data_IF_975064811506
#
_entry.id   IF_975064811506
#
_cell.length_a   1.000
_cell.length_b   1.000
_cell.length_c   1.000
_cell.angle_alpha   90.00
_cell.angle_beta   90.00
_cell.angle_gamma   90.00
#
_symmetry.space_group_name_H-M   'P 1'
#
loop_
_entity.id
_entity.type
_entity.pdbx_description
1 polymer ?
#
# COMPACT_ATOMS: atom_id res chain seq x y z
N UNK A 1 14.29 -45.29 -14.64
CA UNK A 1 14.39 -43.92 -14.81
C UNK A 1 12.64 -43.39 -15.12
N UNK A 2 12.17 -42.37 -14.33
CA UNK A 2 10.92 -42.50 -14.60
C UNK A 2 10.28 -41.16 -15.60
N UNK A 3 9.99 -41.12 -16.55
CA UNK A 3 9.68 -39.83 -16.91
C UNK A 3 8.79 -38.73 -17.12
N UNK A 4 9.60 -37.74 -16.61
CA UNK A 4 8.65 -36.52 -16.67
C UNK A 4 7.67 -35.74 -17.68
N UNK A 5 6.82 -35.72 -17.45
CA UNK A 5 5.48 -35.39 -18.03
C UNK A 5 6.28 -34.07 -18.61
N UNK A 6 6.13 -34.03 -19.90
CA UNK A 6 6.47 -32.51 -20.88
C UNK A 6 4.80 -31.90 -20.74
N UNK A 7 5.29 -30.39 -19.87
CA UNK A 7 3.90 -29.32 -20.13
C UNK A 7 3.99 -29.01 -21.34
N UNK A 8 3.66 -29.11 -22.77
CA UNK A 8 3.47 -28.37 -23.94
C UNK A 8 2.61 -27.37 -23.28
N UNK A 9 3.27 -26.47 -23.51
CA UNK A 9 2.40 -25.03 -23.55
C UNK A 9 1.73 -24.82 -24.69
N UNK A 10 0.79 -24.45 -25.32
CA UNK A 10 0.49 -24.00 -26.35
C UNK A 10 0.41 -22.65 -26.47
N UNK A 11 0.33 -22.71 -28.08
CA UNK A 11 0.79 -21.24 -28.18
C UNK A 11 -0.70 -20.08 -28.00
N UNK A 12 -1.75 -20.44 -27.58
CA UNK A 12 -2.71 -19.45 -27.31
C UNK A 12 -2.69 -19.84 -25.80
N UNK A 13 -2.71 -20.40 -24.98
CA UNK A 13 -1.90 -20.51 -23.69
C UNK A 13 -0.94 -18.84 -23.14
N UNK A 14 0.43 -18.89 -23.84
CA UNK A 14 1.56 -18.15 -24.34
C UNK A 14 0.61 -16.15 -24.64
N UNK A 15 -0.69 -16.49 -25.47
CA UNK A 15 -1.36 -15.39 -26.31
C UNK A 15 -2.41 -14.59 -24.90
N UNK A 16 -2.76 -15.95 -24.67
CA UNK A 16 -3.55 -15.39 -23.15
C UNK A 16 -2.99 -14.86 -21.92
N UNK A 17 -1.70 -15.19 -21.67
CA UNK A 17 -0.66 -14.87 -20.47
C UNK A 17 0.25 -13.42 -21.06
N UNK A 18 0.58 -13.22 -22.18
CA UNK A 18 0.83 -12.07 -23.50
C UNK A 18 -0.46 -10.85 -22.83
N UNK A 19 -1.52 -11.27 -23.34
CA UNK A 19 -2.32 -9.98 -23.16
C UNK A 19 -3.00 -9.83 -21.89
N UNK A 20 -2.71 -10.87 -20.85
CA UNK A 20 -2.79 -9.99 -19.03
C UNK A 20 -2.02 -9.30 -18.79
N UNK A 21 -0.66 -9.58 -19.13
CA UNK A 21 0.61 -8.93 -18.88
C UNK A 21 0.54 -7.38 -18.46
N UNK A 22 0.06 -6.70 -19.46
CA UNK A 22 -0.22 -5.08 -19.56
C UNK A 22 -0.89 -4.65 -18.39
N UNK A 23 -2.14 -5.42 -18.00
CA UNK A 23 -2.84 -5.20 -17.16
C UNK A 23 -2.38 -5.64 -15.36
N UNK A 24 -1.63 -6.24 -15.70
CA UNK A 24 -0.65 -6.51 -14.51
C UNK A 24 0.45 -5.77 -14.16
N UNK A 25 1.01 -4.87 -14.95
CA UNK A 25 2.01 -4.26 -15.16
C UNK A 25 1.57 -2.36 -14.65
N UNK A 26 0.36 -2.03 -14.92
CA UNK A 26 0.01 -0.69 -14.84
C UNK A 26 -0.85 -0.46 -13.48
N UNK A 27 -1.65 -1.68 -13.15
CA UNK A 27 -2.44 -1.56 -12.21
C UNK A 27 -2.21 -1.07 -11.17
N UNK A 28 -1.62 -0.11 -10.64
CA UNK A 28 -1.23 0.36 -9.53
C UNK A 28 -2.45 -0.43 -8.46
N UNK A 29 -1.43 -1.36 -7.08
CA UNK A 29 -2.73 -2.13 -6.77
C UNK A 29 -3.72 -1.12 -5.60
N UNK A 30 -5.03 -0.59 -5.92
CA UNK A 30 -5.53 -0.42 -5.59
C UNK A 30 -6.58 -1.05 -4.49
N UNK A 31 -6.26 -1.06 -3.53
CA UNK A 31 -6.71 -2.04 -2.58
C UNK A 31 -8.56 -1.78 -1.64
N UNK A 32 -9.40 -2.00 -2.01
CA UNK A 32 -10.84 -0.56 -1.11
C UNK A 32 -10.34 -0.93 0.74
N UNK A 33 -11.35 -0.80 0.91
CA UNK A 33 -11.20 -0.45 2.26
C UNK A 33 -10.22 0.72 3.47
N UNK A 34 -9.69 1.38 2.21
CA UNK A 34 -8.94 2.64 3.14
C UNK A 34 -9.53 3.95 3.91
N UNK A 35 -9.50 4.01 5.02
CA UNK A 35 -10.32 5.05 5.95
C UNK A 35 -10.63 6.25 5.60
N UNK A 36 -11.11 6.70 4.53
CA UNK A 36 -11.61 7.66 4.16
C UNK A 36 -13.13 8.48 4.51
N UNK A 37 -13.75 7.99 5.15
CA UNK A 37 -15.03 8.01 5.63
C UNK A 37 -14.96 9.31 6.27
N UNK A 38 -13.95 9.70 6.85
CA UNK A 38 -13.22 10.86 7.94
C UNK A 38 -12.54 12.02 7.44
N UNK A 39 -12.47 11.77 5.95
CA UNK A 39 -11.71 12.86 5.41
C UNK A 39 -12.62 14.39 5.07
N UNK A 40 -12.55 15.22 5.35
CA UNK A 40 -13.10 16.49 4.97
C UNK A 40 -13.90 17.11 6.53
N UNK A 41 -14.03 15.88 7.28
CA UNK A 41 -14.33 15.59 8.60
C UNK A 41 -13.75 16.62 9.86
N UNK A 42 -13.09 15.05 10.14
CA UNK A 42 -11.86 15.42 11.41
C UNK A 42 -10.22 15.41 10.76
N UNK A 43 -10.11 14.88 9.43
CA UNK A 43 -8.88 14.74 8.73
C UNK A 43 -8.75 15.58 7.78
N UNK A 44 -7.71 16.15 7.71
CA UNK A 44 -7.55 16.81 6.12
C UNK A 44 -6.95 15.07 5.44
N UNK A 45 -7.20 14.81 4.12
CA UNK A 45 -7.01 13.87 3.06
C UNK A 45 -6.26 14.09 1.78
N UNK A 46 -5.04 13.50 1.39
CA UNK A 46 -4.45 13.37 0.13
C UNK A 46 -4.34 12.09 -0.02
N UNK A 47 -4.99 11.64 -1.13
CA UNK A 47 -5.47 10.23 -1.41
C UNK A 47 -4.77 9.80 -2.82
N UNK A 48 -3.63 8.67 -3.80
CA UNK A 48 -3.55 8.72 -4.45
C UNK A 48 -3.86 7.34 -5.44
N UNK A 49 -4.61 7.29 -6.90
CA UNK A 49 -4.79 8.77 -7.72
C UNK A 49 -5.65 9.66 -6.78
N UNK A 50 -5.46 11.03 -7.27
CA UNK A 50 -5.93 12.12 -6.39
C UNK A 50 -7.38 11.89 -6.98
N UNK A 51 -7.94 11.83 -7.95
CA UNK A 51 -9.41 12.09 -8.51
C UNK A 51 -10.34 11.13 -8.04
N UNK A 52 -9.59 9.96 -7.69
CA UNK A 52 -10.51 9.49 -7.18
C UNK A 52 -10.82 8.66 -6.02
N UNK A 53 -9.40 8.34 -5.44
CA UNK A 53 -9.06 7.75 -4.23
C UNK A 53 -9.91 7.98 -3.09
N UNK A 54 -9.92 9.35 -2.51
CA UNK A 54 -10.96 9.83 -1.53
C UNK A 54 -12.50 9.42 -1.82
N UNK A 55 -12.88 9.25 -3.45
CA UNK A 55 -14.61 9.08 -3.66
C UNK A 55 -14.72 7.87 -3.17
N UNK A 56 -13.92 6.88 -3.96
CA UNK A 56 -14.46 5.37 -4.01
C UNK A 56 -13.63 4.93 -2.57
N UNK A 57 -12.79 4.97 -2.32
CA UNK A 57 -11.95 4.26 -0.98
C UNK A 57 -10.96 3.70 -1.67
N UNK A 58 -10.92 3.71 -2.95
CA UNK A 58 -9.80 2.60 -3.48
C UNK A 58 -8.31 3.65 -3.83
N UNK A 59 -7.54 3.79 -2.75
CA UNK A 59 -6.13 3.98 -2.87
C UNK A 59 -5.04 3.30 -3.20
N UNK A 60 -4.29 4.22 -3.64
CA UNK A 60 -2.56 3.08 -3.58
C UNK A 60 -1.71 3.75 -2.19
N UNK A 61 -2.20 4.97 -1.95
CA UNK A 61 -1.60 5.33 -0.62
C UNK A 61 -2.46 6.85 -0.50
N UNK A 62 -2.74 6.71 0.65
CA UNK A 62 -3.51 7.80 1.93
C UNK A 62 -2.76 8.52 2.76
N UNK A 63 -2.57 10.03 2.53
CA UNK A 63 -2.61 10.58 4.01
C UNK A 63 -3.23 11.31 4.64
N UNK A 64 -3.77 10.89 5.53
CA UNK A 64 -4.42 11.76 6.93
C UNK A 64 -3.48 12.67 7.86
N UNK A 65 -3.67 13.74 7.79
CA UNK A 65 -3.20 14.94 8.80
C UNK A 65 -4.34 15.68 9.47
N UNK A 66 -4.47 15.56 10.83
CA UNK A 66 -5.11 16.42 11.73
C UNK A 66 -4.36 17.75 11.86
N UNK A 67 -4.91 18.77 12.55
CA UNK A 67 -4.31 20.36 12.88
C UNK A 67 -5.36 20.43 13.96
N UNK A 68 -4.43 20.73 15.39
CA UNK A 68 -5.70 21.13 16.08
C UNK A 68 -4.84 22.09 16.53
N UNK A 69 -5.73 23.76 16.54
CA UNK A 69 -5.19 25.67 16.42
C UNK A 69 -4.82 24.96 18.29
N UNK A 70 -5.23 24.02 19.01
CA UNK A 70 -4.59 24.26 20.53
C UNK A 70 -3.38 23.80 20.24
N UNK A 71 -2.84 23.01 19.79
CA UNK A 71 -1.59 22.26 19.44
C UNK A 71 -0.77 22.70 18.41
N UNK A 72 -0.66 24.01 17.99
CA UNK A 72 -0.17 24.07 16.31
C UNK A 72 1.71 23.39 16.57
N UNK A 73 1.76 23.36 17.12
CA UNK A 73 3.11 22.72 16.91
C UNK A 73 3.43 21.09 16.29
N UNK A 74 2.11 20.68 16.94
CA UNK A 74 2.17 19.35 16.36
C UNK A 74 0.98 18.39 15.78
N UNK A 75 1.48 18.20 14.34
CA UNK A 75 0.44 17.75 13.59
C UNK A 75 0.14 15.92 14.10
N UNK A 76 -0.37 15.33 13.98
CA UNK A 76 -1.09 14.47 14.35
C UNK A 76 -1.00 13.36 12.31
N UNK A 77 -0.24 12.85 11.78
CA UNK A 77 -0.12 12.04 10.44
C UNK A 77 -0.68 10.74 10.68
N UNK A 78 -1.51 9.77 9.87
CA UNK A 78 -1.45 8.76 9.20
C UNK A 78 -0.95 8.42 7.72
N UNK A 79 -0.32 7.49 7.59
CA UNK A 79 -0.47 7.15 6.26
C UNK A 79 -0.71 5.77 6.05
N UNK A 80 -1.24 5.64 4.99
CA UNK A 80 -1.42 4.43 4.59
C UNK A 80 -1.12 3.39 3.63
N UNK A 81 -1.06 2.71 2.69
CA UNK A 81 -0.79 2.06 1.34
C UNK A 81 -0.78 0.85 1.11
N UNK A 82 -1.03 0.10 -0.28
CA UNK A 82 -1.25 -1.09 -0.33
C UNK A 82 0.44 -2.04 -0.69
N UNK A 83 0.10 -3.30 0.00
CA UNK A 83 1.35 -4.29 0.09
C UNK A 83 1.19 -4.73 -1.56
N UNK A 84 2.36 -4.11 -1.72
CA UNK A 84 2.86 -4.92 -3.03
C UNK A 84 2.54 -6.49 -3.27
N UNK A 85 2.29 -6.78 -4.89
CA UNK A 85 1.81 -8.09 -5.03
C UNK A 85 2.54 -8.85 -5.26
N UNK A 86 3.89 -8.50 -5.32
CA UNK A 86 5.65 -9.42 -5.40
C UNK A 86 6.29 -9.49 -4.34
N UNK A 87 5.97 -8.94 -3.28
CA UNK A 87 7.08 -8.94 -2.13
C UNK A 87 6.83 -8.52 -0.52
N UNK A 88 5.42 -9.53 -0.21
CA UNK A 88 4.87 -8.90 1.03
C UNK A 88 5.42 -8.42 2.60
N UNK A 89 6.64 -8.91 2.39
CA UNK A 89 7.41 -9.34 3.82
C UNK A 89 7.85 -7.88 3.99
N UNK A 90 8.79 -7.24 2.92
CA UNK A 90 9.59 -6.13 3.51
C UNK A 90 9.27 -5.03 1.93
N UNK A 91 8.96 -4.27 2.66
CA UNK A 91 8.29 -2.98 1.81
C UNK A 91 8.21 -1.50 2.60
N UNK A 92 7.83 -0.57 1.72
CA UNK A 92 7.65 0.38 2.60
C UNK A 92 6.43 1.60 1.70
N UNK A 93 6.30 1.91 2.50
CA UNK A 93 4.90 3.22 2.14
C UNK A 93 5.71 4.91 2.30
N UNK A 94 5.97 6.13 1.77
CA UNK A 94 6.39 7.14 2.14
C UNK A 94 5.67 8.10 1.59
N UNK A 95 5.57 9.47 2.15
CA UNK A 95 5.38 10.83 1.75
C UNK A 95 6.09 11.71 2.07
N UNK A 96 6.10 12.55 1.01
CA UNK A 96 7.38 13.75 1.04
C UNK A 96 6.68 15.40 0.32
N UNK A 97 6.95 16.09 1.55
CA UNK A 97 6.75 17.52 1.87
C UNK A 97 7.97 18.18 0.41
N UNK A 98 7.53 18.68 -0.54
CA UNK A 98 8.25 19.28 -1.43
C UNK A 98 7.76 20.86 -1.93
N UNK A 99 8.51 21.99 -1.74
CA UNK A 99 7.93 23.13 -1.99
C UNK A 99 7.59 23.51 -3.77
N UNK A 100 8.66 22.47 -4.25
CA UNK A 100 8.38 22.68 -5.76
C UNK A 100 7.78 21.47 -6.25
N UNK A 101 7.32 21.87 -7.64
CA UNK A 101 6.23 21.04 -8.31
C UNK A 101 7.61 19.82 -9.34
N UNK A 102 6.59 19.10 -9.29
CA UNK A 102 7.75 17.81 -10.65
C UNK A 102 9.09 17.70 -9.96
N UNK A 103 9.30 17.81 -9.04
CA UNK A 103 10.37 17.50 -8.34
C UNK A 103 10.22 16.27 -6.95
N UNK A 104 11.27 15.46 -7.52
CA UNK A 104 11.51 14.77 -5.73
C UNK A 104 12.88 15.10 -4.84
N UNK A 105 13.67 15.70 -5.35
CA UNK A 105 14.96 16.36 -4.87
C UNK A 105 14.68 17.63 -3.90
N UNK A 106 15.37 17.35 -2.95
CA UNK A 106 15.14 18.24 -1.59
C UNK A 106 13.55 18.17 -1.04
N UNK A 107 13.15 17.06 -1.29
CA UNK A 107 11.80 16.75 -0.76
C UNK A 107 11.72 16.19 0.95
N UNK A 108 11.42 16.65 1.90
CA UNK A 108 11.66 16.23 3.71
C UNK A 108 10.82 14.68 3.52
N UNK A 109 11.02 13.83 3.49
CA UNK A 109 9.89 12.24 3.84
C UNK A 109 10.08 11.87 5.05
N UNK A 110 9.03 11.29 5.33
CA UNK A 110 8.53 10.27 6.51
C UNK A 110 8.04 9.14 6.04
N UNK A 111 8.91 8.46 6.09
CA UNK A 111 8.63 6.62 5.44
C UNK A 111 7.93 5.50 6.36
N UNK A 112 6.96 5.12 6.50
CA UNK A 112 6.61 3.54 7.03
C UNK A 112 7.54 2.43 5.97
N UNK A 113 8.14 1.29 7.15
CA UNK A 113 9.03 0.47 6.74
C UNK A 113 8.64 -0.38 6.93
N UNK A 114 8.20 -1.50 6.45
CA UNK A 114 7.71 -3.28 6.98
C UNK A 114 8.44 -4.31 6.60
N UNK A 115 9.20 -4.63 7.39
CA UNK A 115 9.83 -5.79 7.77
C UNK A 115 9.65 -6.94 8.64
N UNK A 116 9.27 -7.91 7.89
CA UNK A 116 9.07 -9.05 8.48
C UNK A 116 7.93 -9.41 9.53
N UNK A 117 6.90 -8.73 9.09
CA UNK A 117 5.94 -8.31 10.73
C UNK A 117 5.62 -7.23 11.26
N UNK A 118 7.18 -6.63 11.24
CA UNK A 118 6.79 -5.28 12.33
C UNK A 118 6.99 -4.29 11.05
N UNK A 119 6.46 -2.93 11.13
CA UNK A 119 6.31 -1.88 10.99
C UNK A 119 7.24 -0.41 11.65
N UNK A 120 7.83 0.11 11.05
CA UNK A 120 8.37 1.23 11.93
C UNK A 120 8.57 3.12 10.71
N UNK A 121 8.32 3.64 11.91
CA UNK A 121 8.57 5.06 11.00
C UNK A 121 9.89 5.37 11.08
N UNK A 122 10.19 6.16 10.18
CA UNK A 122 11.24 6.85 9.66
C UNK A 122 11.57 8.30 8.74
N UNK A 123 12.49 9.35 9.10
CA UNK A 123 12.26 10.49 8.81
C UNK A 123 13.81 10.13 7.60
N UNK A 124 13.64 11.07 6.38
CA UNK A 124 14.71 11.38 5.13
C UNK A 124 14.38 12.49 4.74
N UNK A 125 15.70 13.00 3.51
CA UNK A 125 15.46 13.87 2.60
C UNK A 125 16.21 13.50 1.41
N UNK A 126 15.67 13.71 0.21
CA UNK A 126 15.60 13.44 -0.70
C UNK A 126 17.09 14.22 -1.13
N UNK A 127 18.19 14.29 -1.44
CA UNK A 127 19.19 14.86 -1.94
C UNK A 127 18.44 15.97 -2.85
N UNK A 128 18.86 17.13 -3.20
CA UNK A 128 18.32 18.49 -3.93
C UNK A 128 19.54 18.27 -5.51
N UNK A 129 18.49 18.22 -5.89
CA UNK A 129 19.01 17.70 -7.64
C UNK A 129 19.51 16.45 -7.43
N UNK A 130 19.02 15.14 -6.88
CA UNK A 130 19.44 14.07 -6.94
C UNK A 130 18.51 12.99 -6.97
N UNK A 131 18.86 11.84 -7.08
CA UNK A 131 17.82 10.41 -6.91
C UNK A 131 18.38 9.73 -5.90
N UNK A 132 19.43 10.28 -4.80
CA UNK A 132 19.07 9.66 -3.55
C UNK A 132 18.58 10.03 -2.14
N UNK A 133 18.56 9.12 -1.36
CA UNK A 133 17.66 9.54 -0.31
C UNK A 133 18.44 9.22 1.01
N UNK A 134 18.39 10.61 1.51
CA UNK A 134 19.76 10.10 2.85
C UNK A 134 18.59 10.42 3.74
N UNK A 135 18.89 9.33 5.06
CA UNK A 135 18.14 8.76 6.03
C UNK A 135 18.46 9.84 7.47
N UNK A 136 17.55 10.52 8.22
CA UNK A 136 17.69 11.36 9.29
C UNK A 136 17.50 10.65 10.59
N UNK A 137 18.12 11.70 11.56
CA UNK A 137 17.59 11.30 12.80
C UNK A 137 16.06 11.67 12.93
N UNK A 138 15.18 11.29 13.44
CA UNK A 138 13.57 11.58 13.68
C UNK A 138 13.64 13.04 14.27
N UNK A 139 14.10 13.90 14.07
CA UNK A 139 13.92 15.53 14.25
C UNK A 139 12.63 15.72 13.91
N UNK A 140 11.83 16.15 15.09
CA UNK A 140 10.16 16.88 14.51
C UNK A 140 9.34 15.59 14.37
N UNK A 141 9.98 13.80 14.11
CA UNK A 141 9.09 13.37 14.27
C UNK A 141 8.41 12.43 15.34
N UNK A 142 8.09 12.24 15.85
CA UNK A 142 7.73 10.97 16.61
C UNK A 142 6.82 9.88 16.72
N UNK A 143 7.40 8.80 15.80
CA UNK A 143 6.89 7.46 15.71
C UNK A 143 5.71 7.46 16.87
N UNK A 144 4.44 6.74 15.73
CA UNK A 144 3.29 6.43 16.52
C UNK A 144 3.55 4.52 15.83
N UNK A 145 2.54 3.76 15.88
CA UNK A 145 2.06 2.78 15.88
C UNK A 145 2.21 2.48 14.12
N UNK A 146 2.93 1.25 13.92
CA UNK A 146 2.55 0.84 12.47
C UNK A 146 1.88 -0.94 12.49
N UNK A 147 0.88 -1.13 11.71
CA UNK A 147 0.17 -2.24 11.40
C UNK A 147 0.15 -2.65 9.66
N UNK A 148 -0.26 -3.97 9.46
CA UNK A 148 -0.45 -4.66 8.72
C UNK A 148 -2.05 -4.98 8.42
N UNK A 149 -3.02 -4.45 7.80
CA UNK A 149 -4.45 -5.45 8.16
C UNK A 149 -4.74 -5.25 6.96
N UNK A 150 -5.54 -6.52 6.11
CA UNK A 150 -6.22 -6.53 5.06
C UNK A 150 -5.16 -6.40 4.22
N UNK A 151 -4.11 -6.14 3.45
CA UNK A 151 -3.12 -5.88 2.65
C UNK A 151 -3.23 -4.43 2.75
N UNK A 152 -3.24 -3.62 3.65
CA UNK A 152 -3.50 -2.11 3.69
C UNK A 152 -1.83 -2.29 5.06
N UNK A 153 -1.18 -1.28 4.64
CA UNK A 153 -0.05 -0.88 5.87
C UNK A 153 -0.59 0.29 6.31
N UNK A 154 -0.54 0.60 7.53
CA UNK A 154 -0.89 2.19 8.20
C UNK A 154 0.53 2.43 9.10
N UNK A 155 0.66 3.35 8.90
CA UNK A 155 1.72 4.14 9.79
C UNK A 155 1.47 5.22 10.66
N UNK A 156 1.05 5.22 11.70
CA UNK A 156 0.90 6.68 12.55
C UNK A 156 2.03 7.35 13.07
N UNK A 157 1.88 8.81 13.05
CA UNK A 157 3.41 9.48 13.60
C UNK A 157 2.54 11.22 14.05
N UNK A 158 3.60 11.48 14.69
CA UNK A 158 3.08 13.00 14.82
C UNK A 158 4.08 13.95 14.43
N UNK A 159 3.90 14.97 13.55
CA UNK A 159 5.39 16.18 12.54
C UNK A 159 5.33 16.89 13.54
N UNK A 160 6.68 17.70 13.94
CA UNK A 160 6.43 19.06 14.52
C UNK A 160 6.22 19.84 12.81
N UNK A 161 5.38 21.29 13.49
CA UNK A 161 5.02 22.12 12.37
C UNK A 161 6.17 22.70 11.85
N UNK A 162 7.08 22.60 12.22
CA UNK A 162 8.68 23.51 11.88
C UNK A 162 9.12 22.58 12.01
N UNK A 163 10.17 21.57 10.82
CA UNK A 163 11.52 20.98 11.07
C UNK A 163 12.61 21.38 10.40
N UNK A 164 13.66 21.61 10.87
CA UNK A 164 14.92 22.08 10.40
C UNK A 164 15.99 20.85 10.26
N UNK A 165 16.26 20.51 8.95
CA UNK A 165 17.17 19.48 8.51
C UNK A 165 18.16 19.96 7.76
N UNK A 166 19.34 20.33 8.91
CA UNK A 166 20.45 20.86 7.69
C UNK A 166 19.88 22.36 7.73
N UNK A 167 20.69 22.94 7.08
CA UNK A 167 20.12 24.39 6.20
C UNK A 167 18.89 24.92 5.71
N UNK A 168 17.98 23.76 5.72
CA UNK A 168 16.87 23.67 5.47
C UNK A 168 15.52 23.86 5.96
N UNK A 169 14.61 25.01 5.98
CA UNK A 169 13.58 24.85 7.41
C UNK A 169 12.65 24.04 6.48
N UNK A 170 11.64 23.44 7.15
CA UNK A 170 10.48 22.89 6.41
C UNK A 170 9.35 22.88 7.62
N UNK A 171 8.22 24.26 7.39
CA UNK A 171 7.58 24.95 8.12
C UNK A 171 5.85 24.17 7.45
N UNK A 172 5.51 23.36 8.25
CA UNK A 172 3.78 23.02 7.47
C UNK A 172 2.98 23.79 7.20
N UNK A 173 3.00 25.07 7.60
CA UNK A 173 2.12 26.21 7.78
C UNK A 173 2.63 26.91 6.08
N UNK A 174 3.66 26.65 5.31
CA UNK A 174 3.99 26.86 4.32
C UNK A 174 3.13 25.65 3.24
N UNK A 175 2.32 26.31 1.89
CA UNK A 175 2.75 25.19 0.66
C UNK A 175 3.20 24.39 0.28
N UNK A 176 3.15 23.13 0.61
CA UNK A 176 3.84 21.90 -0.04
C UNK A 176 3.13 21.11 -1.03
N UNK A 177 3.87 20.51 -2.43
CA UNK A 177 3.74 19.45 -3.30
C UNK A 177 3.61 18.24 -2.64
N UNK A 178 3.08 17.32 -1.96
CA UNK A 178 2.85 16.03 -1.42
C UNK A 178 3.09 14.94 -2.76
N UNK A 179 4.49 14.52 -1.78
CA UNK A 179 4.53 13.32 -3.03
C UNK A 179 4.40 12.23 -2.17
N UNK A 180 4.37 10.79 -2.79
CA UNK A 180 3.91 9.68 -2.37
C UNK A 180 4.66 8.56 -3.19
N UNK A 181 5.42 7.60 -2.53
CA UNK A 181 5.89 6.62 -3.43
C UNK A 181 5.73 5.18 -1.89
N UNK A 182 5.43 4.22 -2.96
CA UNK A 182 6.10 2.44 -2.84
C UNK A 182 7.39 1.85 -2.97
N UNK A 183 7.82 1.15 -2.42
CA UNK A 183 8.75 0.24 -2.87
C UNK A 183 9.26 -1.00 -2.31
N UNK A 184 10.01 -1.56 -2.34
CA UNK A 184 10.78 -2.67 -1.47
C UNK A 184 11.73 -2.32 -0.85
N UNK A 185 12.03 -3.01 0.33
CA UNK A 185 12.68 -2.65 1.72
C UNK A 185 13.60 -3.88 1.90
N UNK A 186 14.70 -3.40 2.07
CA UNK A 186 15.92 -4.27 2.40
C UNK A 186 16.27 -4.39 3.65
N UNK A 187 15.46 -5.13 4.68
CA UNK A 187 15.66 -4.50 6.38
C UNK A 187 15.13 -3.30 6.25
N UNK A 188 15.59 -2.24 7.36
CA UNK A 188 14.96 -1.30 7.24
C UNK A 188 15.64 0.04 6.18
N UNK A 189 16.06 -0.28 4.79
CA UNK A 189 16.85 0.22 3.96
C UNK A 189 15.72 0.29 2.85
N UNK A 190 15.40 1.58 2.57
CA UNK A 190 14.77 1.78 0.94
C UNK A 190 15.53 1.39 0.11
N UNK A 191 14.82 0.88 -0.81
CA UNK A 191 15.11 0.78 -2.28
C UNK A 191 14.30 1.53 -3.50
N UNK A 192 14.71 1.67 -4.32
CA UNK A 192 13.86 2.25 -5.77
C UNK A 192 12.77 1.98 -5.60
N UNK A 193 11.53 2.96 -5.35
CA UNK A 193 10.30 2.75 -5.79
C UNK A 193 9.76 2.11 -6.91
N UNK A 194 8.48 1.47 -6.82
CA UNK A 194 8.25 0.66 -7.64
C UNK A 194 7.66 1.28 -8.90
N UNK A 195 7.25 2.33 -9.05
CA UNK A 195 7.10 2.97 -10.22
C UNK A 195 7.36 4.24 -9.60
N UNK A 196 6.88 5.34 -10.94
CA UNK A 196 7.25 6.56 -10.66
C UNK A 196 6.08 7.40 -9.26
N UNK A 197 6.66 8.10 -8.64
CA UNK A 197 6.01 8.87 -7.43
C UNK A 197 4.96 9.52 -8.02
N UNK A 198 3.77 9.60 -6.99
CA UNK A 198 2.54 10.07 -7.33
C UNK A 198 3.16 11.71 -6.62
N UNK A 199 2.67 12.46 -6.64
CA UNK A 199 2.63 13.92 -6.57
C UNK A 199 1.07 14.68 -6.51
N UNK A 200 0.77 15.48 -5.57
CA UNK A 200 -0.28 16.40 -5.08
C UNK A 200 -0.07 16.85 -6.71
N UNK A 201 -1.85 17.29 -7.11
CA UNK A 201 -1.83 18.10 -8.62
C UNK A 201 -1.86 19.73 -8.23
N UNK A 202 -1.95 20.41 -6.49
CA UNK A 202 -1.52 21.54 -5.95
C UNK A 202 -0.84 21.92 -4.93
N UNK A 203 -0.07 22.32 -4.36
CA UNK A 203 0.41 22.42 -3.60
C UNK A 203 -0.67 22.82 -1.89
N UNK A 204 -0.51 22.31 -0.87
CA UNK A 204 -1.54 21.87 0.11
C UNK A 204 -0.64 22.71 1.46
N UNK A 205 -1.48 23.02 2.06
CA UNK A 205 -0.77 23.89 3.73
C UNK A 205 -1.81 22.96 4.47
N UNK A 206 -0.79 22.40 5.72
CA UNK A 206 -1.32 21.38 6.35
C UNK A 206 -1.16 21.95 7.52
N UNK A 207 -0.78 22.84 8.11
CA UNK A 207 -0.93 23.50 9.59
C UNK A 207 -0.75 24.99 9.28
N UNK A 208 -2.05 25.72 9.01
CA UNK A 208 -2.12 26.99 8.85
C UNK A 208 -1.81 27.58 10.07
N UNK A 209 -1.15 28.94 9.99
CA UNK A 209 -0.61 29.70 11.38
C UNK A 209 -2.21 29.93 11.31
N UNK A 210 -3.22 30.73 10.92
CA UNK A 210 -4.28 31.38 11.59
C UNK A 210 -5.62 30.59 11.36
N UNK A 211 -6.38 30.93 12.72
CA UNK A 211 -7.09 29.83 12.82
C UNK A 211 -8.28 29.93 11.78
N UNK A 212 -8.19 30.73 10.59
CA UNK A 212 -9.15 30.62 9.51
C UNK A 212 -8.95 29.66 8.41
N UNK A 213 -8.19 28.83 8.33
CA UNK A 213 -8.27 28.27 7.32
C UNK A 213 -8.27 26.66 7.28
N UNK A 214 -9.18 26.24 7.97
CA UNK A 214 -10.19 24.72 8.07
C UNK A 214 -11.46 25.48 7.13
N UNK A 215 -11.83 25.81 6.56
CA UNK A 215 -13.14 25.85 6.39
C UNK A 215 -14.02 25.32 7.50
N UNK A 216 -15.26 25.92 7.80
CA UNK A 216 -16.28 25.64 8.43
C UNK A 216 -16.53 24.36 8.62
N UNK A 217 -16.77 23.01 8.42
CA UNK A 217 -17.31 21.51 7.66
C UNK A 217 -18.72 22.70 7.35
N UNK A 218 -18.60 22.23 5.62
CA UNK A 218 -19.99 23.11 5.25
C UNK A 218 -20.97 22.20 5.40
N UNK A 219 -21.88 22.43 6.70
CA UNK A 219 -22.64 21.57 6.47
C UNK A 219 -23.40 20.74 5.46
N UNK A 220 -22.86 19.54 5.49
CA UNK A 220 -23.39 18.61 4.23
C UNK A 220 -25.12 19.02 4.21
N UNK A 221 -24.59 19.61 2.50
CA UNK A 221 -25.75 20.11 1.91
C UNK A 221 -26.74 18.53 1.76
N UNK A 222 -27.90 19.32 3.04
CA UNK A 222 -28.50 17.99 2.97
C UNK A 222 -29.17 17.74 1.41
N UNK A 223 -28.79 16.60 0.91
CA UNK A 223 -28.83 16.58 -0.43
C UNK A 223 -31.18 16.49 -0.33
N UNK A 224 -31.28 17.03 -1.12
CA UNK A 224 -32.34 17.18 -1.50
C UNK A 224 -33.04 15.54 -1.45
N UNK A 225 -34.41 15.42 -0.43
CA UNK A 225 -34.41 14.25 -0.29
C UNK A 225 -35.18 13.96 -2.09
N UNK A 226 -34.59 12.44 -2.08
CA UNK A 226 -35.02 11.89 -3.06
C UNK A 226 -35.96 12.22 -3.86
N UNK A 227 -35.99 12.76 -4.85
CA UNK A 227 -37.15 13.15 -5.97
C UNK A 227 -37.89 12.34 -6.01
N UNK A 228 -38.97 12.26 -5.54
CA UNK A 228 -39.99 10.98 -6.01
C UNK A 228 -39.64 10.45 -7.68
N UNK A 229 -39.59 9.24 -8.19
CA UNK A 229 -38.95 8.85 -9.30
C UNK A 229 -39.89 9.23 -10.16
N UNK A 230 -39.68 10.07 -11.38
CA UNK A 230 -40.38 11.19 -11.83
C UNK A 230 -40.96 9.98 -13.28
N UNK A 231 -42.99 10.14 -13.18
CA UNK A 231 -43.24 9.06 -14.22
C UNK A 231 -42.56 8.82 -15.00
N UNK A 232 -42.02 7.97 -15.94
CA UNK A 232 -41.27 7.22 -16.86
C UNK A 232 -42.50 7.55 -18.17
N UNK A 233 -42.52 8.36 -19.45
CA UNK A 233 -43.08 8.40 -19.91
C UNK A 233 -43.42 6.89 -20.82
N UNK A 234 -44.74 6.80 -21.00
CA UNK A 234 -44.53 5.43 -21.89
C UNK A 234 -44.07 4.82 -23.11
N UNK A 235 -43.45 3.37 -22.65
CA UNK A 235 -42.42 3.32 -23.18
C UNK A 235 -43.11 3.22 -24.86
N UNK A 236 -42.98 3.04 -26.16
CA UNK A 236 -44.09 2.66 -27.22
C UNK A 236 -43.88 0.87 -27.44
N UNK A 237 -44.80 0.42 -27.07
CA UNK A 237 -44.69 -1.09 -27.03
C UNK A 237 -44.17 -1.40 -28.37
N UNK A 238 -43.16 -1.98 -28.48
CA UNK A 238 -42.64 -3.06 -29.87
C UNK A 238 -43.83 -3.84 -29.68
N UNK A 239 -44.42 -4.14 -31.32
CA UNK A 239 -44.89 -5.53 -31.36
C UNK A 239 -44.05 -6.82 -30.68
N UNK A 240 -45.02 -7.98 -30.32
CA UNK A 240 -43.66 -9.31 -30.12
C UNK A 240 -43.42 -10.10 -31.21
N UNK A 241 -41.92 -10.18 -31.31
CA UNK A 241 -41.89 -10.94 -32.17
C UNK A 241 -42.36 -12.20 -32.13
N UNK A 242 -42.91 -13.29 -33.50
CA UNK A 242 -43.55 -14.63 -33.86
C UNK A 242 -42.50 -15.15 -33.12
N UNK A 243 -42.68 -15.93 -32.24
CA UNK A 243 -42.20 -17.49 -32.23
C UNK A 243 -41.28 -18.24 -30.90
N UNK A 244 -41.57 -17.46 -29.96
CA UNK A 244 -40.40 -18.38 -28.90
C UNK A 244 -41.35 -18.50 -27.56
N UNK A 245 -41.36 -20.11 -27.98
CA UNK A 245 -41.86 -21.10 -26.64
C UNK A 245 -40.95 -20.95 -25.38
N UNK A 246 -41.57 -20.63 -24.49
CA UNK A 246 -41.40 -20.60 -23.19
C UNK A 246 -40.57 -21.54 -21.83
N UNK A 247 -39.26 -20.88 -21.84
CA UNK A 247 -38.67 -22.53 -21.10
C UNK A 247 -38.22 -21.37 -19.67
N UNK A 248 -39.11 -21.04 -19.04
CA UNK A 248 -39.12 -19.83 -17.59
C UNK A 248 -40.44 -19.99 -17.22
N UNK A 249 -40.94 -21.56 -16.24
CA UNK A 249 -41.94 -21.57 -15.01
C UNK A 249 -41.64 -22.68 -14.05
N UNK A 250 -40.38 -23.00 -13.81
CA UNK A 250 -40.26 -24.29 -13.48
C UNK A 250 -39.23 -23.44 -11.63
N UNK A 251 -38.85 -22.38 -11.56
CA UNK A 251 -38.15 -22.22 -10.55
C UNK A 251 -38.51 -21.49 -9.50
N UNK A 252 -39.51 -20.69 -9.58
CA UNK A 252 -40.08 -19.82 -8.64
C UNK A 252 -41.24 -19.49 -7.84
N UNK A 253 -40.80 -21.61 -7.11
CA UNK A 253 -42.72 -21.61 -6.28
C UNK A 253 -42.43 -22.30 -5.07
N UNK A 254 -41.11 -22.45 -4.36
CA UNK A 254 -40.57 -22.65 -3.22
C UNK A 254 -39.59 -21.97 -1.95
N UNK A 255 -39.72 -20.88 -2.67
CA UNK A 255 -39.29 -19.59 -1.16
C UNK A 255 -39.97 -18.95 -0.33
N UNK A 256 -41.30 -18.72 -0.56
CA UNK A 256 -42.08 -18.09 0.07
C UNK A 256 -43.03 -18.61 0.99
N UNK A 257 -42.86 -19.63 2.13
CA UNK A 257 -44.05 -20.07 3.13
C UNK A 257 -42.73 -20.34 3.99
N UNK A 258 -42.18 -19.92 5.20
CA UNK A 258 -42.08 -20.29 6.46
C UNK A 258 -43.07 -19.17 7.21
N UNK A 259 -43.40 -19.57 8.50
CA UNK A 259 -43.94 -18.72 9.34
C UNK A 259 -43.13 -18.20 10.33
N UNK A 260 -42.92 -17.09 10.75
CA UNK A 260 -42.24 -15.52 11.40
C UNK A 260 -42.75 -16.07 12.80
N UNK A 261 -41.98 -16.76 13.76
CA UNK A 261 -42.00 -16.76 15.00
C UNK A 261 -41.54 -15.73 15.69
N UNK A 262 -42.08 -14.64 16.42
CA UNK A 262 -41.31 -13.82 17.10
C UNK A 262 -41.14 -13.57 18.42
N UNK A 263 -39.56 -14.14 18.69
CA UNK A 263 -39.25 -13.85 19.91
C UNK A 263 -38.46 -13.13 20.38
N UNK A 264 -38.58 -11.93 21.10
CA UNK A 264 -37.75 -10.82 21.54
C UNK A 264 -36.59 -10.89 21.92
N UNK A 265 -35.76 -10.85 22.13
CA UNK A 265 -34.36 -10.69 22.77
C UNK A 265 -33.90 -9.37 24.10
N UNK A 266 -34.18 -10.22 25.29
CA UNK A 266 -34.18 -9.80 26.42
C UNK A 266 -32.71 -8.76 26.08
N UNK A 267 -32.28 -7.48 27.36
CA UNK A 267 -31.18 -7.06 26.93
C UNK A 267 -30.30 -7.72 28.66
N UNK A 268 -28.78 -7.92 28.14
CA UNK A 268 -28.35 -8.24 29.58
C UNK A 268 -27.45 -7.20 30.75
N UNK A 269 -27.61 -7.25 31.93
CA UNK A 269 -27.51 -6.44 32.74
C UNK A 269 -26.38 -5.45 32.66
N UNK A 270 -26.35 -5.04 33.40
CA UNK A 270 -25.12 -3.79 33.74
C UNK A 270 -24.20 -4.42 34.60
N UNK A 271 -23.10 -4.26 33.78
CA UNK A 271 -21.79 -4.86 35.04
C UNK A 271 -20.77 -3.30 35.18
N UNK A 272 -20.69 -2.97 36.53
CA UNK A 272 -20.49 -1.65 36.88
C UNK A 272 -18.99 -2.29 37.64
N UNK A 273 -17.59 -2.01 37.32
CA UNK A 273 -16.76 -2.37 37.62
C UNK A 273 -15.75 -1.29 38.21
N UNK A 274 -15.49 -1.47 39.41
CA UNK A 274 -14.84 0.06 40.49
C UNK A 274 -13.57 0.15 39.50
N UNK A 275 -13.29 1.23 39.77
CA UNK A 275 -11.68 1.49 39.68
C UNK A 275 -10.99 1.39 40.78
N UNK A 276 -9.70 0.40 40.86
CA UNK A 276 -8.81 0.72 41.95
C UNK A 276 -7.67 1.21 41.33
N UNK A 277 -6.85 1.91 42.25
CA UNK A 277 -5.30 2.43 41.72
C UNK A 277 -4.17 1.53 42.07
N UNK A 278 -3.30 1.95 41.13
CA UNK A 278 -2.00 1.45 40.60
C UNK A 278 -0.87 1.78 41.59
N UNK A 279 -0.36 0.37 42.70
CA UNK A 279 0.68 0.48 43.24
C UNK A 279 1.51 -0.13 42.67
N UNK A 280 2.64 0.83 43.54
CA UNK A 280 4.20 0.90 42.61
C UNK A 280 4.85 -0.68 42.25
N UNK A 281 5.52 -1.34 41.26
CA UNK A 281 6.21 -2.05 40.92
C UNK A 281 7.81 -2.05 41.63
N UNK A 282 8.22 -3.49 42.67
CA UNK A 282 9.01 -3.94 42.92
C UNK A 282 9.83 -4.51 42.36
N UNK A 283 11.26 -4.18 41.79
CA UNK A 283 12.10 -5.21 41.18
C UNK A 283 12.43 -6.43 42.02
N UNK A 284 11.88 -7.64 41.14
CA UNK A 284 13.08 -8.75 41.23
C UNK A 284 13.09 -9.59 39.71
N UNK A 285 14.73 -9.67 39.84
CA UNK A 285 14.96 -10.35 38.55
C UNK A 285 14.56 -12.11 38.77
N UNK A 286 13.99 -12.42 37.80
CA UNK A 286 13.63 -13.81 37.89
C UNK A 286 14.86 -14.71 37.13
N UNK A 287 15.06 -15.95 38.15
CA UNK A 287 16.32 -17.00 37.89
C UNK A 287 15.96 -17.45 36.62
N UNK A 288 16.87 -17.73 35.76
CA UNK A 288 16.85 -18.45 34.59
C UNK A 288 16.40 -20.29 35.13
N UNK A 289 15.63 -20.91 34.46
CA UNK A 289 15.41 -22.50 34.63
C UNK A 289 16.27 -23.14 33.92
N UNK A 290 17.37 -24.24 34.32
CA UNK A 290 18.14 -25.09 33.83
C UNK A 290 17.53 -25.62 32.37
N UNK A 291 18.15 -26.16 31.77
CA UNK A 291 18.07 -27.03 30.15
C UNK A 291 16.96 -28.28 30.36
N UNK A 292 16.57 -28.40 29.39
CA UNK A 292 15.90 -30.27 29.82
C UNK A 292 16.46 -31.45 29.30
N UNK A 293 16.70 -32.36 29.91
CA UNK A 293 17.70 -33.67 29.50
C UNK A 293 16.70 -33.84 28.68
N UNK A 294 17.38 -34.61 27.31
CA UNK A 294 16.59 -35.18 25.89
C UNK A 294 16.76 -36.71 26.18
N UNK A 295 15.44 -37.10 26.26
CA UNK A 295 15.50 -38.55 26.15
C UNK A 295 15.22 -39.27 24.77
N UNK A 296 16.23 -39.78 24.21
CA UNK A 296 16.12 -40.79 22.87
C UNK A 296 15.05 -41.42 23.29
N UNK A 297 13.98 -41.53 22.61
CA UNK A 297 12.94 -43.00 22.03
C UNK A 297 14.17 -43.45 20.52
N UNK A 298 13.91 -45.10 21.54
CA UNK A 298 14.34 -46.41 20.48
C UNK A 298 13.09 -46.78 19.49
N UNK A 299 13.55 -47.74 18.68
CA UNK A 299 13.19 -47.74 17.21
C UNK A 299 12.01 -48.93 17.13
N UNK A 300 11.21 -48.99 16.74
CA UNK A 300 9.78 -50.25 16.83
C UNK A 300 8.55 -50.06 16.12
N UNK A 301 9.08 -50.77 14.46
CA UNK A 301 8.03 -51.62 14.09
C UNK A 301 7.13 -50.84 13.27
N UNK A 302 7.05 -51.28 12.20
CA UNK A 302 6.39 -51.02 10.70
C UNK A 302 5.09 -51.31 10.92
N UNK A 303 3.65 -50.97 10.49
CA UNK A 303 2.90 -51.83 9.55
C UNK A 303 2.34 -51.36 8.59
N UNK A 304 1.85 -52.24 7.39
CA UNK A 304 1.01 -52.07 6.17
C UNK A 304 1.01 -50.94 5.81
N UNK A 305 1.61 -51.17 4.16
CA UNK A 305 1.25 -50.03 3.33
C UNK A 305 -0.66 -50.11 3.14
N UNK A 306 -1.09 -48.94 3.25
CA UNK A 306 -2.28 -48.60 2.44
C UNK A 306 -2.55 -47.27 1.23
N UNK A 307 -2.74 -47.84 0.27
CA UNK A 307 -2.50 -47.13 -0.62
C UNK A 307 -4.05 -46.29 -0.66
N UNK A 308 -3.85 -44.79 -0.78
CA UNK A 308 -4.88 -43.95 -0.75
C UNK A 308 -5.07 -43.64 -2.37
N UNK A 309 -6.52 -43.92 -2.11
CA UNK A 309 -7.59 -43.96 -3.86
C UNK A 309 -7.62 -42.15 -3.84
N UNK A 310 -6.89 -41.99 -5.37
CA UNK A 310 -6.80 -40.81 -6.07
C UNK A 310 -8.24 -40.09 -6.28
N UNK A 311 -9.49 -39.02 -5.19
CA UNK A 311 -9.94 -38.47 -5.65
C UNK A 311 -9.55 -37.17 -5.72
N UNK A 312 -9.61 -36.36 -6.74
CA UNK A 312 -10.03 -35.14 -7.06
C UNK A 312 -8.87 -33.74 -6.03
N UNK A 313 -7.46 -33.85 -6.24
CA UNK A 313 -6.82 -32.52 -6.08
C UNK A 313 -7.42 -31.43 -7.17
N UNK A 314 -8.38 -30.76 -7.33
CA UNK A 314 -8.85 -29.59 -8.01
C UNK A 314 -7.96 -28.59 -6.82
N UNK A 315 -6.38 -28.26 -7.56
CA UNK A 315 -6.27 -27.40 -7.11
C UNK A 315 -6.60 -25.58 -7.16
N UNK A 316 -6.65 -25.28 -6.15
CA UNK A 316 -7.81 -23.92 -5.97
C UNK A 316 -7.22 -23.03 -7.13
N UNK A 317 -7.45 -21.87 -7.61
CA UNK A 317 -6.93 -20.77 -8.95
C UNK A 317 -5.37 -20.31 -7.84
N UNK A 318 -6.13 -19.93 -6.65
CA UNK A 318 -4.84 -19.37 -6.06
C UNK A 318 -3.29 -19.63 -5.85
N UNK A 319 -3.65 -21.05 -5.58
CA UNK A 319 -2.84 -22.17 -5.72
C UNK A 319 -2.12 -22.45 -6.84
N UNK A 320 -2.88 -22.45 -8.20
CA UNK A 320 -2.38 -22.54 -9.68
C UNK A 320 -1.14 -21.72 -10.02
N UNK A 321 -1.99 -20.11 -9.34
CA UNK A 321 -1.80 -18.67 -9.67
C UNK A 321 -0.14 -18.26 -8.92
N UNK A 322 -0.37 -19.14 -7.78
CA UNK A 322 0.77 -19.12 -6.90
C UNK A 322 2.33 -19.96 -7.85
N UNK A 323 1.64 -21.40 -7.92
CA UNK A 323 2.77 -22.29 -8.42
C UNK A 323 3.00 -21.57 -9.94
N UNK A 324 1.96 -21.26 -10.18
CA UNK A 324 2.60 -19.81 -12.11
C UNK A 324 3.76 -18.91 -11.83
N UNK A 325 3.44 -17.98 -10.83
CA UNK A 325 3.93 -16.79 -10.17
C UNK A 325 5.26 -17.59 -9.87
N UNK A 326 5.60 -18.67 -8.83
CA UNK A 326 6.68 -19.23 -8.48
C UNK A 326 7.87 -19.76 -9.53
N UNK A 327 7.06 -20.65 -10.22
CA UNK A 327 8.39 -21.02 -11.70
C UNK A 327 8.49 -20.07 -12.72
N UNK A 328 7.27 -18.78 -12.87
CA UNK A 328 7.96 -17.46 -13.97
C UNK A 328 8.77 -16.62 -13.65
N UNK A 329 8.95 -16.63 -11.50
CA UNK A 329 9.55 -15.31 -10.94
C UNK A 329 10.95 -15.48 -11.42
N UNK A 330 11.68 -17.11 -11.38
CA UNK A 330 13.40 -16.99 -11.75
C UNK A 330 13.99 -16.49 -12.80
N UNK A 331 13.15 -17.04 -14.17
CA UNK A 331 12.78 -16.58 -15.30
C UNK A 331 12.42 -15.01 -16.00
N UNK A 332 11.83 -14.37 -15.15
CA UNK A 332 11.75 -13.14 -15.05
C UNK A 332 12.53 -12.01 -14.18
N UNK A 333 13.49 -12.67 -13.63
CA UNK A 333 14.21 -12.18 -12.98
C UNK A 333 15.61 -12.23 -13.36
N UNK A 334 15.94 -13.11 -14.00
CA UNK A 334 16.90 -13.32 -15.44
C UNK A 334 16.52 -12.61 -16.39
N UNK A 335 16.17 -12.12 -17.38
CA UNK A 335 15.33 -11.20 -18.50
C UNK A 335 15.49 -9.64 -17.58
N UNK A 336 15.00 -9.82 -16.31
CA UNK A 336 15.01 -8.18 -15.86
C UNK A 336 16.87 -7.70 -15.66
N UNK A 337 17.47 -8.51 -15.09
CA UNK A 337 18.53 -8.61 -14.70
C UNK A 337 19.88 -8.54 -16.49
N UNK A 338 19.36 -9.18 -17.36
CA UNK A 338 19.92 -9.12 -18.49
C UNK A 338 19.84 -7.57 -19.70
N UNK A 339 18.46 -7.57 -19.42
CA UNK A 339 18.16 -6.06 -19.57
C UNK A 339 18.68 -4.81 -19.30
N UNK A 340 19.16 -4.86 -17.55
CA UNK A 340 19.52 -3.72 -16.97
C UNK A 340 20.88 -4.11 -17.43
N UNK A 341 21.47 -5.45 -17.29
CA UNK A 341 22.78 -5.48 -17.99
C UNK A 341 23.29 -4.62 -19.58
N UNK A 342 22.23 -4.97 -20.58
CA UNK A 342 22.32 -4.56 -21.94
C UNK A 342 21.96 -3.03 -21.68
N UNK A 343 21.28 -2.61 -20.74
CA UNK A 343 21.14 -0.76 -20.36
C UNK A 343 22.25 -0.49 -20.28
N UNK A 344 23.57 -0.72 -19.50
CA UNK A 344 25.03 -0.10 -19.52
C UNK A 344 25.73 0.08 -20.13
N UNK A 345 25.53 -0.86 -21.65
CA UNK A 345 26.33 -0.45 -23.08
C UNK A 345 25.63 0.73 -23.81
N UNK A 346 24.76 1.30 -23.83
CA UNK A 346 24.43 2.51 -24.39
C UNK A 346 24.38 4.06 -23.24
N UNK A 347 25.58 3.79 -22.67
CA UNK A 347 26.05 5.23 -21.65
C UNK A 347 27.35 5.75 -22.20
N UNK A 348 28.13 4.80 -23.05
CA UNK A 348 29.46 5.30 -23.57
C UNK A 348 29.66 6.00 -24.44
N UNK A 349 30.32 6.96 -24.38
CA UNK A 349 30.76 8.38 -25.33
C UNK A 349 29.99 8.88 -26.62
N UNK A 350 29.76 9.52 -26.55
CA UNK A 350 29.60 11.59 -27.09
C UNK A 350 31.03 11.47 -26.97
N UNK A 351 31.78 11.31 -27.44
CA UNK A 351 33.16 12.57 -28.31
C UNK A 351 33.05 13.59 -28.82
N UNK A 352 32.75 14.72 -28.31
CA UNK A 352 32.67 15.66 -29.01
C UNK A 352 33.67 15.52 -30.42
N UNK A 353 33.57 16.25 -31.12
CA UNK A 353 34.67 15.81 -32.59
C UNK A 353 35.03 17.48 -32.83
N UNK A 354 35.21 18.64 -31.53
CA UNK A 354 34.99 19.85 -32.06
C UNK A 354 36.08 20.63 -31.47
N UNK A 355 36.83 20.21 -30.11
CA UNK A 355 38.05 21.24 -29.19
C UNK A 355 39.49 21.00 -30.45
N UNK A 356 39.97 21.71 -30.48
CA UNK A 356 41.08 21.46 -31.10
C UNK A 356 42.08 21.33 -29.81
N UNK A 357 43.60 21.02 -30.30
CA UNK A 357 44.45 19.98 -29.10
C UNK A 357 44.87 21.17 -29.16
N UNK A 358 45.58 21.10 -27.35
CA UNK A 358 46.52 22.48 -27.20
C UNK A 358 47.97 21.68 -27.37
N UNK A 359 48.75 22.72 -27.50
CA UNK A 359 50.04 22.31 -28.43
C UNK A 359 50.82 22.07 -26.92
N UNK A 360 51.64 21.00 -26.69
CA UNK A 360 52.32 20.77 -25.64
C UNK A 360 53.53 22.03 -26.00
N UNK A 361 53.77 22.65 -24.88
CA UNK A 361 54.74 23.52 -24.60
C UNK A 361 55.93 22.66 -23.62
N UNK A 362 57.62 22.74 -24.54
CA UNK A 362 58.80 21.90 -24.02
C UNK A 362 59.40 22.30 -22.95
N UNK A 363 58.79 21.46 -21.85
CA UNK A 363 59.78 23.03 -20.76
C UNK A 363 61.16 22.17 -20.72
N UNK A 364 62.48 22.91 -20.45
CA UNK A 364 63.56 23.27 -20.14
C UNK A 364 63.81 23.17 -18.84
N UNK A 365 65.29 22.19 -18.93
CA UNK A 365 65.44 22.11 -17.34
C UNK A 365 66.53 24.06 -17.32
N UNK A 366 66.08 23.85 -15.67
CA UNK A 366 66.94 24.39 -14.93
C UNK A 366 66.44 23.64 -13.55
#
# INVERSE_FOLDING_TARGET
>A
MAGFPQVILTASILLDVISLWPRYATAQNVVPGFPTSDCGATFGCIGFPEDSCLASGQCSILLKFAFDPAFKERVPVEIYGSVPPFRPQNFWIAVGFNPEPNKMGGALVTECVYNNGAAGVFSSRNIPNGHANQRLLLTGVTPGNGSLHDGILACSFVLSRVRNVNEFTYDLAQPFYIIAATGPAMGSTLRQHFTRPSMSNDAIVIAPLDNLAMPEPQPLLQQPPPQPPQPTPPRPTAPPPPGTTTFRNILFDKFLHSPWNGESPTPPPKTTSFFRPVMPMTDRLPTLPSPPVFHQPNPQTNPAMQTPILNDLLLDEQTVVQMLMKFIEPTLRMIVEILNRGNILRYGQRADINQPFPSFQKGTSV
#
